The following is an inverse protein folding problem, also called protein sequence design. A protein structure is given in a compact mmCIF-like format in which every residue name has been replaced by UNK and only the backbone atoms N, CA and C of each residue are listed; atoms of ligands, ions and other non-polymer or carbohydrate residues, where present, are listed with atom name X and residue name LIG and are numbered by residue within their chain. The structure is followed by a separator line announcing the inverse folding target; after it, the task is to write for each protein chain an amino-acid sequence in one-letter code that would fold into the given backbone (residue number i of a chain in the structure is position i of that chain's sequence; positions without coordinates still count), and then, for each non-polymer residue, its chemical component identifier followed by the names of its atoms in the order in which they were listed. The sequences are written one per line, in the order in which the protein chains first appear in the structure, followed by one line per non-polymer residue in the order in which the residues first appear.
data_IF_613547231795
#
_entry.id   IF_613547231795
#
_cell.length_a   1.000
_cell.length_b   1.000
_cell.length_c   1.000
_cell.angle_alpha   90.00
_cell.angle_beta   90.00
_cell.angle_gamma   90.00
#
_symmetry.space_group_name_H-M   'P 1'
#
loop_
_entity.id
_entity.type
_entity.pdbx_description
1 polymer ?
#
# COMPACT_ATOMS: atom_id res chain seq x y z
N UNK A 1 3.56 2.63 -0.22
CA UNK A 1 4.03 1.75 -1.27
C UNK A 1 5.27 1.76 -2.28
N UNK A 2 5.80 2.63 -2.79
CA UNK A 2 6.86 2.86 -3.51
C UNK A 2 8.20 2.23 -2.84
N UNK A 3 8.08 2.94 -1.68
CA UNK A 3 9.59 2.24 -0.62
C UNK A 3 9.47 0.78 -0.17
N UNK A 4 8.20 0.29 -0.05
CA UNK A 4 7.79 -1.28 0.43
C UNK A 4 8.20 -1.98 -0.49
N UNK A 5 7.84 -1.78 -2.06
CA UNK A 5 7.96 -2.22 -3.04
C UNK A 5 10.02 -2.29 -3.23
N UNK A 6 10.36 -1.55 -3.27
CA UNK A 6 12.05 -1.43 -2.92
C UNK A 6 12.55 -2.28 -1.78
N UNK A 7 12.02 -2.17 -0.89
CA UNK A 7 12.87 -2.93 0.34
C UNK A 7 12.23 -4.46 0.20
N UNK A 8 11.32 -5.15 -0.32
CA UNK A 8 10.99 -5.70 -0.38
C UNK A 8 11.87 -6.84 -1.10
N UNK A 9 12.63 -5.98 -2.71
CA UNK A 9 13.67 -6.24 -3.41
C UNK A 9 15.03 -6.55 -2.97
N UNK A 10 15.18 -5.21 -1.92
CA UNK A 10 16.35 -5.15 -1.61
C UNK A 10 16.96 -5.74 -0.10
N UNK A 11 15.79 -6.73 0.42
CA UNK A 11 15.91 -7.08 1.38
C UNK A 11 15.97 -8.86 1.24
N UNK A 12 15.32 -9.29 0.48
CA UNK A 12 14.79 -10.64 0.27
C UNK A 12 13.74 -11.16 1.10
N UNK A 13 13.03 -10.35 1.50
CA UNK A 13 12.07 -10.29 2.62
C UNK A 13 10.45 -9.89 1.62
N UNK A 14 9.60 -10.19 2.00
CA UNK A 14 8.53 -9.33 1.59
C UNK A 14 7.81 -8.14 2.33
N UNK A 15 7.72 -7.40 1.76
CA UNK A 15 7.17 -5.86 2.85
C UNK A 15 5.75 -5.47 2.33
N UNK A 16 5.01 -5.46 3.19
CA UNK A 16 3.06 -5.01 2.94
C UNK A 16 3.55 -3.00 3.64
N UNK A 17 2.61 -2.36 3.16
CA UNK A 17 1.93 -1.48 3.29
C UNK A 17 0.86 -1.80 4.13
N UNK A 18 0.38 -1.77 5.54
CA UNK A 18 -0.63 -1.72 6.17
C UNK A 18 -1.14 -0.24 6.29
N UNK A 19 -2.64 0.13 5.52
CA UNK A 19 -3.20 1.42 5.71
C UNK A 19 -4.19 1.56 6.94
N UNK A 20 -4.14 2.21 7.94
CA UNK A 20 -5.51 2.72 8.33
C UNK A 20 -6.21 3.70 7.90
N UNK A 21 -7.50 3.42 7.72
CA UNK A 21 -8.64 4.66 7.13
C UNK A 21 -9.07 5.31 8.51
N UNK A 22 -9.18 5.09 9.37
CA UNK A 22 -9.63 5.80 10.79
C UNK A 22 -8.72 6.67 11.45
N UNK A 23 -7.60 6.82 10.97
CA UNK A 23 -6.62 7.69 11.52
C UNK A 23 -5.63 8.25 10.93
N UNK A 24 -6.27 8.18 9.31
CA UNK A 24 -4.92 8.60 8.25
C UNK A 24 -4.22 8.07 8.10
N UNK A 25 -3.67 7.24 8.58
CA UNK A 25 -1.67 6.55 8.81
C UNK A 25 -1.60 5.55 8.31
N UNK A 26 -0.65 5.18 7.53
CA UNK A 26 0.05 4.06 7.25
C UNK A 26 1.88 3.58 7.84
N UNK A 27 1.67 2.46 7.54
CA UNK A 27 3.18 2.12 8.45
C UNK A 27 3.50 0.98 7.04
N UNK A 28 4.62 0.83 6.92
CA UNK A 28 6.24 -0.35 6.29
C UNK A 28 5.87 -1.74 7.46
N UNK A 29 5.61 -2.80 7.05
CA UNK A 29 5.89 -4.10 7.46
C UNK A 29 6.58 -5.37 7.14
N UNK A 30 7.83 -5.30 7.19
CA UNK A 30 8.50 -6.73 7.11
C UNK A 30 8.33 -7.75 7.37
N UNK A 31 8.14 -9.05 6.40
CA UNK A 31 7.80 -10.39 6.59
C UNK A 31 9.11 -11.32 6.80
N UNK A 32 8.52 -12.21 7.83
CA UNK A 32 9.87 -13.11 8.01
C UNK A 32 10.14 -13.59 6.56
N UNK A 33 9.78 -14.04 5.74
CA UNK A 33 9.69 -15.06 4.27
C UNK A 33 10.40 -13.97 3.31
N UNK A 34 10.91 -14.88 2.22
CA UNK A 34 10.76 -14.16 0.60
C UNK A 34 9.25 -13.98 0.50
N UNK A 35 8.49 -15.19 0.54
CA UNK A 35 7.33 -15.49 -0.02
C UNK A 35 6.70 -16.11 1.31
N UNK A 36 4.93 -16.08 1.30
CA UNK A 36 4.05 -16.31 2.05
C UNK A 36 4.67 -16.01 4.04
N UNK A 37 4.83 -15.18 4.27
CA UNK A 37 5.28 -14.57 5.23
C UNK A 37 4.01 -14.76 6.63
N UNK A 38 4.21 -15.77 7.37
CA UNK A 38 3.37 -16.09 8.84
C UNK A 38 3.22 -14.61 9.62
N UNK A 39 4.37 -13.88 9.92
CA UNK A 39 4.85 -13.01 10.92
C UNK A 39 5.51 -11.63 10.57
N UNK A 40 4.97 -10.97 10.79
CA UNK A 40 5.34 -9.27 10.22
C UNK A 40 5.79 -8.62 11.28
N UNK A 41 6.76 -8.03 11.03
CA UNK A 41 7.40 -7.10 11.75
C UNK A 41 7.33 -5.36 11.29
N UNK A 42 6.52 -4.40 12.53
CA UNK A 42 7.18 -3.04 11.92
C UNK A 42 8.42 -2.45 11.44
N UNK A 43 7.95 -2.30 10.36
CA UNK A 43 9.70 -2.18 9.46
C UNK A 43 9.90 -0.30 10.14
N UNK A 44 8.61 0.56 10.12
CA UNK A 44 8.50 1.93 10.74
C UNK A 44 7.16 1.73 11.16
N UNK A 45 7.32 3.16 12.10
CA UNK A 45 5.96 3.84 12.95
C UNK A 45 4.82 3.71 12.19
N UNK A 46 3.55 4.15 12.74
CA UNK A 46 2.61 4.29 12.02
C UNK A 46 3.17 5.95 11.33
N UNK A 47 3.11 6.42 9.93
CA UNK A 47 3.42 7.64 9.52
C UNK A 47 1.55 8.43 9.26
N UNK A 48 1.59 9.33 9.36
CA UNK A 48 0.19 10.17 9.42
C UNK A 48 0.20 10.67 7.77
N UNK A 49 -0.46 10.74 7.64
CA UNK A 49 -1.23 11.66 5.82
C UNK A 49 -0.45 13.12 6.09
N UNK A 50 -0.59 13.86 4.76
CA UNK A 50 -0.77 15.66 5.28
C UNK A 50 -2.12 15.94 5.74
N UNK A 51 -2.41 16.62 6.82
CA UNK A 51 -3.57 17.00 6.96
C UNK A 51 -4.16 17.61 6.29
N UNK A 52 -4.45 17.88 4.78
CA UNK A 52 -5.62 18.25 4.26
C UNK A 52 -6.00 17.03 3.21
N UNK A 53 -5.18 16.08 3.79
CA UNK A 53 -5.81 14.61 2.86
C UNK A 53 -6.20 13.90 3.79
N UNK A 54 -7.55 12.85 2.86
CA UNK A 54 -8.18 11.98 3.42
C UNK A 54 -7.91 10.57 2.81
N UNK A 55 -7.87 9.51 3.31
CA UNK A 55 -7.72 7.82 2.92
C UNK A 55 -9.31 7.85 3.79
N UNK A 56 -10.36 7.50 2.47
CA UNK A 56 -11.86 6.99 2.58
C UNK A 56 -11.96 5.87 1.91
N UNK A 57 -11.01 4.77 1.43
CA UNK A 57 -10.99 3.73 0.80
C UNK A 57 -9.96 3.01 0.31
N UNK A 58 -10.50 1.47 0.87
CA UNK A 58 -9.08 0.53 0.23
C UNK A 58 -9.56 -0.60 -0.15
N UNK A 59 -9.28 -1.06 -1.79
CA UNK A 59 -9.68 -2.38 -2.09
C UNK A 59 -9.11 -3.20 -2.48
N UNK A 60 -9.22 -4.34 -2.45
CA UNK A 60 -8.61 -5.76 -2.88
C UNK A 60 -7.82 -6.12 -2.23
N UNK A 61 -7.18 -5.59 -1.45
CA UNK A 61 -6.13 -5.48 -0.45
C UNK A 61 -7.46 -6.48 0.64
N UNK A 62 -6.49 -7.58 1.37
CA UNK A 62 -6.91 -8.51 2.27
C UNK A 62 -6.05 -7.52 3.62
N UNK A 63 -7.25 -7.04 4.65
CA UNK A 63 -6.90 -6.10 5.62
C UNK A 63 -5.99 -5.02 5.54
N UNK A 64 -6.76 -4.19 4.51
CA UNK A 64 -5.97 -2.73 4.10
C UNK A 64 -4.64 -3.17 3.83
N UNK A 65 -4.13 -4.31 3.65
CA UNK A 65 -2.57 -4.67 3.26
C UNK A 65 -2.50 -4.59 1.77
N UNK A 66 -1.20 -4.08 1.26
CA UNK A 66 -0.72 -4.14 -0.22
C UNK A 66 0.59 -4.64 0.44
N UNK A 67 0.75 -6.39 0.09
CA UNK A 67 2.32 -6.98 -0.23
C UNK A 67 2.99 -7.30 -0.95
N UNK A 68 4.06 -6.86 -1.24
CA UNK A 68 5.33 -6.58 -1.95
C UNK A 68 6.17 -7.90 -1.88
N UNK A 69 6.13 -8.83 -2.70
CA UNK A 69 7.29 -9.85 -3.29
C UNK A 69 8.18 -9.10 -3.47
N UNK A 70 9.21 -10.57 -3.32
CA UNK A 70 11.16 -9.74 -3.39
C UNK A 70 11.27 -9.79 -4.74
N UNK A 71 10.30 -10.11 -5.85
CA UNK A 71 10.46 -9.44 -7.00
C UNK A 71 9.74 -8.27 -7.51
N UNK A 72 9.27 -7.44 -6.37
CA UNK A 72 8.46 -6.35 -6.26
C UNK A 72 7.01 -6.69 -6.86
N UNK A 73 6.80 -7.82 -7.32
CA UNK A 73 5.29 -8.07 -7.76
C UNK A 73 4.32 -7.99 -6.56
N UNK A 74 3.16 -7.76 -6.49
CA UNK A 74 2.05 -7.75 -5.41
C UNK A 74 0.99 -9.19 -5.60
N UNK A 75 1.21 -9.50 -4.30
CA UNK A 75 0.69 -11.07 -4.25
C UNK A 75 -1.37 -10.89 -4.66
N UNK A 76 -1.84 -11.93 -5.80
CA UNK A 76 -3.44 -11.76 -5.63
C UNK A 76 -3.62 -10.93 -6.78
N UNK A 77 -4.21 -9.69 -6.41
CA UNK A 77 -5.33 -9.04 -7.22
C UNK A 77 -4.63 -7.24 -7.26
N UNK A 78 -5.15 -6.74 -8.56
CA UNK A 78 -4.85 -5.10 -8.71
C UNK A 78 -5.90 -4.46 -7.35
N UNK A 79 -5.49 -3.83 -6.80
CA UNK A 79 -5.99 -2.94 -5.83
C UNK A 79 -6.10 -1.27 -5.99
N UNK A 80 -6.16 -0.72 -4.99
CA UNK A 80 -6.18 0.74 -5.47
C UNK A 80 -6.28 0.99 -3.63
N UNK A 81 -5.93 2.20 -3.17
CA UNK A 81 -6.00 3.58 -1.95
C UNK A 81 -6.81 4.56 -2.27
N UNK A 82 -7.75 4.85 -1.79
CA UNK A 82 -8.50 5.93 -2.41
C UNK A 82 -8.29 7.19 -1.62
N UNK A 83 -7.47 8.53 -1.79
CA UNK A 83 -7.51 9.74 -1.51
C UNK A 83 -8.35 10.98 -1.92
N UNK A 84 -8.71 11.70 -1.15
CA UNK A 84 -8.91 13.17 -1.24
C UNK A 84 -8.25 13.97 -0.92
N UNK A 85 -8.57 15.51 -1.24
CA UNK A 85 -7.98 16.20 -0.48
C UNK A 85 -9.36 17.16 0.21
N UNK A 86 -9.04 18.03 0.92
CA UNK A 86 -9.91 19.78 1.26
C UNK A 86 -11.04 20.03 0.25
N UNK A 87 -10.42 19.99 -1.27
CA UNK A 87 -11.34 20.00 -2.08
C UNK A 87 -12.19 19.42 -3.09
N UNK A 88 -12.08 18.42 -2.02
CA UNK A 88 -12.39 16.79 -2.84
C UNK A 88 -12.31 16.19 -3.96
N UNK A 89 -10.98 16.94 -4.18
CA UNK A 89 -10.27 16.41 -5.54
C UNK A 89 -9.90 15.03 -5.19
N UNK A 90 -10.26 14.05 -5.77
CA UNK A 90 -10.14 12.44 -5.39
C UNK A 90 -9.37 11.72 -6.40
N UNK A 91 -8.07 10.86 -6.03
CA UNK A 91 -7.48 10.49 -6.36
C UNK A 91 -6.84 8.95 -6.05
N UNK A 92 -6.64 7.90 -7.12
CA UNK A 92 -6.77 6.71 -6.52
C UNK A 92 -4.76 5.94 -6.88
N UNK A 93 -4.19 5.71 -5.74
CA UNK A 93 -3.06 5.30 -6.20
C UNK A 93 -2.98 3.85 -6.17
N UNK A 94 -3.28 3.01 -7.90
CA UNK A 94 -3.74 1.43 -8.13
C UNK A 94 -2.12 1.25 -8.45
N UNK A 95 -1.94 -0.21 -7.64
CA UNK A 95 -1.16 -0.93 -7.59
C UNK A 95 -1.72 -2.44 -8.93
N UNK A 96 -0.84 -2.90 -9.43
CA UNK A 96 -0.94 -3.94 -10.36
C UNK A 96 -0.30 -5.18 -9.68
N UNK A 97 -0.93 -6.33 -9.96
CA UNK A 97 -0.68 -7.29 -8.87
C UNK A 97 1.01 -8.63 -9.52
N UNK A 98 0.86 -8.47 -10.73
CA UNK A 98 1.64 -9.28 -11.80
C UNK A 98 2.80 -8.21 -11.63
N UNK A 99 2.99 -7.40 -11.43
CA UNK A 99 3.48 -6.09 -11.97
C UNK A 99 4.60 -5.11 -10.55
N UNK A 100 3.62 -5.21 -9.76
CA UNK A 100 4.01 -4.24 -8.65
C UNK A 100 3.92 -2.93 -9.27
N UNK A 101 3.62 -2.66 -10.35
CA UNK A 101 3.09 -1.23 -10.85
C UNK A 101 2.39 -0.24 -10.36
N UNK A 102 2.79 0.95 -10.07
CA UNK A 102 1.97 1.91 -8.33
C UNK A 102 1.96 3.26 -9.71
N UNK A 103 0.67 3.28 -10.17
CA UNK A 103 0.28 4.61 -11.16
C UNK A 103 -0.98 5.41 -9.77
N UNK A 104 -0.44 6.35 -9.79
CA UNK A 104 -1.47 7.69 -9.19
C UNK A 104 -2.66 7.99 -10.43
N UNK A 105 -4.09 8.57 -10.53
CA UNK A 105 -4.85 8.34 -11.49
C UNK A 105 -5.32 9.16 -10.51
N UNK A 106 -6.22 10.76 -11.45
CA UNK A 106 -7.62 10.91 -11.12
C UNK A 106 -8.66 10.03 -10.97
N UNK A 107 -9.50 10.19 -10.29
CA UNK A 107 -10.96 9.70 -10.22
C UNK A 107 -11.80 10.61 -10.71
N UNK A 108 -12.31 10.20 -12.15
CA UNK A 108 -13.28 10.87 -12.58
C UNK A 108 -14.89 9.89 -12.29
N UNK A 109 -15.20 10.84 -11.86
CA UNK A 109 -17.29 10.10 -12.37
C UNK A 109 -17.45 10.30 -13.52
N UNK A 110 -17.81 9.18 -13.82
CA UNK A 110 -18.82 8.91 -15.34
C UNK A 110 -20.23 9.37 -15.53
#
# INVERSE_FOLDING_TARGET
MRLARMKATATGAEHRVAFDIGTDTYRIEKGDKMFGSDVWFPATEWIPLDQRIDMYKVTAFKDDRVTFNVNGTVEGVNGAVYLKNVKDRKVRARVMSATGNIKIQEEKEW
#
